data_IF_843155051149
#
_entry.id   IF_843155051149
#
_cell.length_a   1.000
_cell.length_b   1.000
_cell.length_c   1.000
_cell.angle_alpha   90.00
_cell.angle_beta   90.00
_cell.angle_gamma   90.00
#
_symmetry.space_group_name_H-M   'P 1'
#
loop_
_entity.id
_entity.type
_entity.pdbx_description
1 polymer ?
#
# COMPACT_ATOMS: atom_id res chain seq x y z
N UNK A 1 -32.24 -10.77 0.74
CA UNK A 1 -31.86 -10.76 1.01
C UNK A 1 -31.16 -10.68 0.03
N UNK A 2 -31.29 -10.78 -0.24
CA UNK A 2 -30.98 -11.16 -0.91
C UNK A 2 -30.42 -11.47 -1.61
N UNK A 3 -30.20 -12.21 -1.48
CA UNK A 3 -29.55 -12.14 -2.10
C UNK A 3 -29.25 -12.42 -3.23
N UNK A 4 -29.81 -12.07 -3.28
CA UNK A 4 -29.42 -11.92 -3.98
C UNK A 4 -28.37 -12.12 -4.50
N UNK A 5 -28.57 -11.50 -4.21
CA UNK A 5 -27.16 -11.46 -4.90
C UNK A 5 -26.59 -13.05 -5.19
N UNK A 6 -27.17 -12.35 -6.50
CA UNK A 6 -26.98 -13.56 -6.72
C UNK A 6 -25.04 -13.94 -6.80
N UNK A 7 -24.77 -14.81 -6.49
CA UNK A 7 -23.45 -15.16 -6.85
C UNK A 7 -22.50 -14.41 -5.64
N UNK A 8 -23.05 -14.16 -4.35
CA UNK A 8 -21.91 -13.03 -3.79
C UNK A 8 -20.60 -13.98 -3.28
N UNK A 9 -19.95 -14.99 -3.44
CA UNK A 9 -19.64 -15.38 -3.37
C UNK A 9 -17.96 -15.49 -4.64
N UNK A 10 -18.51 -15.01 -5.84
CA UNK A 10 -18.07 -15.19 -7.19
C UNK A 10 -17.42 -13.48 -6.95
N UNK A 11 -18.55 -12.63 -6.37
CA UNK A 11 -18.18 -10.96 -6.48
C UNK A 11 -17.18 -10.93 -4.99
N UNK A 12 -16.87 -11.48 -4.25
CA UNK A 12 -15.89 -11.83 -2.78
C UNK A 12 -14.65 -12.43 -3.49
N UNK A 13 -15.10 -13.23 -4.31
CA UNK A 13 -13.26 -13.77 -4.87
C UNK A 13 -12.82 -12.71 -5.68
N UNK A 14 -13.51 -11.99 -6.91
CA UNK A 14 -12.92 -10.85 -7.71
C UNK A 14 -12.51 -10.09 -6.66
N UNK A 15 -13.33 -9.78 -5.49
CA UNK A 15 -12.52 -8.19 -4.64
C UNK A 15 -10.98 -8.75 -4.05
N UNK A 16 -11.35 -10.09 -3.47
CA UNK A 16 -9.90 -10.51 -2.87
C UNK A 16 -9.07 -10.26 -3.64
N UNK A 17 -9.20 -10.78 -5.13
CA UNK A 17 -8.14 -10.70 -6.14
C UNK A 17 -7.09 -9.19 -6.15
N UNK A 18 -8.55 -8.30 -6.20
CA UNK A 18 -8.10 -7.07 -6.65
C UNK A 18 -7.21 -6.70 -5.03
N UNK A 19 -7.63 -7.02 -4.12
CA UNK A 19 -6.74 -6.58 -2.71
C UNK A 19 -5.68 -7.29 -3.08
N UNK A 20 -5.56 -8.54 -2.75
CA UNK A 20 -3.68 -9.55 -3.05
C UNK A 20 -3.40 -8.72 -4.11
N UNK A 21 -3.59 -8.18 -5.32
CA UNK A 21 -2.90 -7.29 -6.53
C UNK A 21 -2.11 -6.63 -5.91
N UNK A 22 -2.40 -5.61 -4.80
CA UNK A 22 -1.99 -4.67 -4.32
C UNK A 22 -1.13 -5.01 -3.41
N UNK A 23 -1.22 -6.00 -2.31
CA UNK A 23 -0.57 -6.75 -1.17
C UNK A 23 0.44 -7.98 -1.38
N UNK A 24 0.40 -8.11 -2.76
CA UNK A 24 1.15 -9.84 -3.10
C UNK A 24 2.57 -9.31 -2.53
N UNK A 25 2.97 -8.92 -2.15
CA UNK A 25 4.43 -9.07 -2.02
C UNK A 25 4.97 -8.63 0.07
N UNK A 26 6.08 -8.78 -0.06
CA UNK A 26 6.49 -8.25 1.37
C UNK A 26 6.53 -7.03 1.86
N UNK A 27 6.96 -6.26 0.65
CA UNK A 27 7.08 -4.97 0.98
C UNK A 27 6.06 -3.94 1.07
N UNK A 28 5.06 -4.05 0.11
CA UNK A 28 4.16 -3.20 0.03
C UNK A 28 3.29 -2.91 1.30
N UNK A 29 3.10 -3.93 1.93
CA UNK A 29 2.22 -3.52 3.13
C UNK A 29 3.20 -2.95 4.08
N UNK A 30 4.74 -2.64 4.00
CA UNK A 30 5.31 -2.10 5.54
C UNK A 30 5.64 -0.87 4.61
N UNK A 31 6.08 -0.24 3.28
CA UNK A 31 5.22 0.77 2.34
C UNK A 31 4.13 1.56 2.47
N UNK A 32 2.99 1.01 2.34
CA UNK A 32 1.65 1.71 3.22
C UNK A 32 1.56 2.24 4.29
N UNK A 33 1.84 1.11 5.55
CA UNK A 33 2.35 1.63 6.81
C UNK A 33 3.07 2.74 6.81
N UNK A 34 4.16 3.03 6.49
CA UNK A 34 5.26 3.94 5.88
C UNK A 34 4.39 5.13 5.85
N UNK A 35 3.67 5.37 5.03
CA UNK A 35 2.79 6.68 4.42
C UNK A 35 1.39 6.62 5.34
N UNK A 36 1.09 6.02 6.16
CA UNK A 36 -0.08 5.89 6.65
C UNK A 36 -0.37 7.32 7.64
N UNK A 37 0.49 7.91 8.04
CA UNK A 37 0.44 9.19 9.19
C UNK A 37 1.34 10.48 8.35
N UNK A 38 2.20 9.89 6.78
CA UNK A 38 2.69 11.41 6.62
C UNK A 38 3.50 10.90 5.24
N UNK A 39 3.97 11.94 4.76
CA UNK A 39 4.03 11.95 3.49
C UNK A 39 5.62 11.74 3.77
N UNK A 40 6.30 10.99 2.89
CA UNK A 40 7.32 10.38 2.64
C UNK A 40 8.32 10.79 1.63
N UNK A 41 9.78 11.00 1.56
CA UNK A 41 10.69 11.03 0.63
C UNK A 41 11.07 9.20 0.26
N UNK A 42 11.86 9.21 -1.29
CA UNK A 42 12.27 7.96 -1.63
C UNK A 42 13.17 6.99 -0.49
N UNK A 43 14.28 7.89 0.11
CA UNK A 43 15.09 7.23 0.92
C UNK A 43 14.65 7.38 2.41
N UNK A 44 13.54 8.08 2.58
CA UNK A 44 12.91 7.71 4.04
C UNK A 44 11.99 6.57 4.09
N UNK A 45 11.54 6.03 2.95
CA UNK A 45 10.62 5.15 2.85
C UNK A 45 11.80 3.55 3.04
N UNK A 46 13.09 3.86 2.00
CA UNK A 46 13.97 3.17 2.61
C UNK A 46 14.28 2.39 3.86
N UNK A 47 14.55 3.52 3.91
CA UNK A 47 15.45 3.54 5.53
C UNK A 47 14.17 2.76 6.52
N UNK A 48 12.76 3.51 6.05
CA UNK A 48 11.57 2.70 6.85
C UNK A 48 11.34 1.25 7.18
N UNK A 49 11.15 1.17 5.80
CA UNK A 49 11.10 -0.55 5.61
C UNK A 49 12.23 -1.54 5.70
N UNK A 50 13.36 -1.00 5.57
CA UNK A 50 14.49 -1.70 6.18
C UNK A 50 15.40 -2.65 5.18
N UNK A 51 15.86 -2.62 4.61
CA UNK A 51 17.24 -3.27 3.48
C UNK A 51 16.27 -3.51 1.93
N UNK A 52 15.14 -3.02 1.49
CA UNK A 52 14.41 -3.00 0.35
C UNK A 52 15.68 -2.35 -0.67
N UNK A 53 15.95 -3.02 -2.01
CA UNK A 53 16.83 -2.85 -2.79
C UNK A 53 16.12 -1.44 -3.44
N UNK A 54 16.88 -0.33 -3.94
CA UNK A 54 16.54 1.05 -4.50
C UNK A 54 15.58 0.58 -5.63
N UNK A 55 15.81 -0.69 -6.54
CA UNK A 55 15.20 -0.98 -7.46
C UNK A 55 13.85 -1.58 -7.58
N UNK A 56 13.55 -2.29 -6.29
CA UNK A 56 12.19 -2.60 -5.67
C UNK A 56 11.13 -2.07 -5.28
N UNK A 57 11.71 -1.02 -4.83
CA UNK A 57 11.41 0.40 -4.03
C UNK A 57 10.50 1.22 -5.44
N UNK A 58 11.39 1.93 -6.27
CA UNK A 58 10.79 2.44 -7.23
C UNK A 58 9.98 1.56 -7.97
N UNK A 59 10.25 0.04 -8.57
CA UNK A 59 9.11 -0.32 -9.08
C UNK A 59 7.47 -0.52 -8.29
N UNK A 60 7.95 -0.90 -7.10
CA UNK A 60 6.58 -1.01 -6.30
C UNK A 60 5.55 0.34 -5.99
N UNK A 61 6.51 1.65 -6.08
CA UNK A 61 5.96 2.95 -5.55
C UNK A 61 5.20 3.29 -7.17
N UNK A 62 6.05 2.75 -7.84
CA UNK A 62 5.28 3.09 -9.37
C UNK A 62 4.15 1.90 -9.50
N UNK A 63 4.28 0.92 -9.31
CA UNK A 63 3.18 0.58 -9.33
C UNK A 63 1.82 0.87 -8.49
N UNK A 64 1.99 1.18 -7.14
CA UNK A 64 1.05 1.77 -6.23
C UNK A 64 0.56 3.20 -6.70
N UNK A 65 1.30 4.07 -7.44
CA UNK A 65 0.83 4.97 -8.16
C UNK A 65 0.13 4.80 -9.21
N UNK A 66 0.02 3.87 -10.34
CA UNK A 66 -0.20 3.19 -11.24
C UNK A 66 -1.80 3.11 -10.93
N UNK A 67 -1.66 1.79 -9.62
CA UNK A 67 -3.10 2.03 -9.28
C UNK A 67 -3.58 2.63 -8.06
N UNK A 68 -3.59 4.14 -8.47
CA UNK A 68 -4.26 4.97 -7.79
C UNK A 68 -3.98 4.77 -6.16
N UNK A 69 -3.00 4.44 -5.16
CA UNK A 69 -2.62 3.96 -4.02
C UNK A 69 -2.15 4.95 -3.43
N UNK A 70 -1.17 5.41 -4.22
CA UNK A 70 0.25 6.45 -3.48
C UNK A 70 0.18 7.15 -4.65
N UNK A 71 0.19 8.85 -4.03
CA UNK A 71 0.58 9.94 -5.35
C UNK A 71 2.09 10.60 -5.13
N UNK A 72 2.47 10.75 -5.99
CA UNK A 72 3.54 11.98 -6.14
C UNK A 72 3.62 12.75 -6.41
N UNK A 73 4.54 13.65 -5.57
CA UNK A 73 4.51 15.39 -5.49
C UNK A 73 5.84 15.53 -5.80
N UNK A 74 6.21 16.48 -7.47
CA UNK A 74 7.17 17.11 -7.40
C UNK A 74 7.22 18.29 -7.45
N UNK A 75 8.45 18.79 -6.24
CA UNK A 75 8.81 20.02 -5.75
C UNK A 75 9.79 20.65 -6.85
N UNK A 76 9.42 22.09 -7.62
CA UNK A 76 10.78 22.62 -8.44
C UNK A 76 11.77 22.91 -7.69
N UNK A 77 12.79 22.35 -6.98
CA UNK A 77 13.71 22.89 -6.27
C UNK A 77 15.20 22.53 -7.14
N UNK A 78 15.98 23.03 -6.51
CA UNK A 78 17.19 22.48 -6.29
C UNK A 78 18.14 21.92 -5.44
N UNK A 79 18.12 20.46 -5.06
CA UNK A 79 17.83 19.14 -6.23
C UNK A 79 16.36 19.24 -5.95
N UNK A 80 15.77 19.01 -6.73
CA UNK A 80 13.95 18.31 -7.12
C UNK A 80 13.76 17.70 -5.86
N UNK A 81 12.76 18.12 -4.95
CA UNK A 81 12.00 17.06 -3.99
C UNK A 81 10.89 16.11 -4.91
N UNK A 82 11.06 15.10 -4.15
CA UNK A 82 9.81 14.61 -4.64
C UNK A 82 9.32 13.76 -3.60
N UNK A 83 7.92 13.88 -3.23
CA UNK A 83 7.17 13.21 -2.12
C UNK A 83 6.44 12.37 -2.54
N UNK A 84 6.07 10.73 -1.59
CA UNK A 84 5.25 10.41 -1.59
C UNK A 84 3.90 10.25 -0.62
N UNK A 85 2.58 10.16 -0.84
CA UNK A 85 1.63 10.14 -0.05
C UNK A 85 0.40 8.80 -0.53
N UNK A 86 -0.08 8.73 0.42
CA UNK A 86 -1.28 8.15 0.37
C UNK A 86 -2.26 8.49 -0.02
N UNK A 87 -3.00 8.09 -1.62
CA UNK A 87 -4.21 8.65 -1.85
C UNK A 87 -5.45 8.43 -0.68
N UNK A 88 -6.72 8.34 -1.38
CA UNK A 88 -7.85 8.77 -0.87
C UNK A 88 -8.26 7.07 -0.22
N UNK A 89 -8.08 6.34 -1.58
CA UNK A 89 -7.91 4.70 -2.07
C UNK A 89 -7.00 4.36 -0.74
N UNK A 90 -5.61 5.10 -0.96
CA UNK A 90 -4.20 4.33 -0.15
C UNK A 90 -5.33 4.34 1.33
N UNK A 91 -5.32 5.04 1.70
CA UNK A 91 -6.09 5.78 3.14
C UNK A 91 -7.08 4.33 3.55
N UNK A 92 -8.34 4.08 2.98
CA UNK A 92 -9.33 3.39 2.80
C UNK A 92 -8.72 1.66 3.21
N UNK A 93 -6.71 1.17 2.75
CA UNK A 93 -6.61 0.22 2.86
C UNK A 93 -6.02 0.08 3.70
N UNK A 94 -5.94 1.33 4.75
CA UNK A 94 -5.08 0.52 5.64
C UNK A 94 -5.68 -0.05 7.14
N UNK A 95 -6.92 0.24 7.38
CA UNK A 95 -7.95 -0.57 8.31
C UNK A 95 -7.55 -1.91 7.57
N UNK A 96 -7.46 -2.67 6.20
CA UNK A 96 -6.99 -3.93 6.18
C UNK A 96 -5.29 -4.25 6.46
N UNK A 97 -4.45 -3.40 6.86
CA UNK A 97 -3.04 -3.79 7.22
C UNK A 97 -3.19 -3.81 8.44
N UNK A 98 -4.28 -2.77 9.45
CA UNK A 98 -4.61 -3.08 10.58
C UNK A 98 -5.17 -3.99 11.32
N UNK A 99 -5.93 -4.85 10.84
CA UNK A 99 -6.27 -6.32 10.76
C UNK A 99 -4.99 -7.60 10.50
N UNK A 100 -4.21 -7.16 9.68
CA UNK A 100 -3.10 -7.96 9.57
C UNK A 100 -2.09 -8.17 10.87
N UNK A 101 -2.07 -6.83 11.00
CA UNK A 101 -1.39 -6.40 13.00
C UNK A 101 -1.61 -7.40 13.42
N UNK A 102 -3.14 -6.94 13.74
CA UNK A 102 -3.84 -7.73 14.82
C UNK A 102 -3.95 -9.54 14.82
N UNK A 103 -3.88 -9.34 13.78
CA UNK A 103 -4.16 -11.33 13.52
C UNK A 103 -2.56 -11.37 13.54
N UNK A 104 -1.47 -10.79 12.92
CA UNK A 104 -0.38 -11.75 12.88
C UNK A 104 0.40 -11.32 14.96
N UNK A 105 0.05 -10.03 15.83
CA UNK A 105 0.17 -10.16 17.09
C UNK A 105 -0.33 -11.28 17.77
N UNK A 106 -1.52 -11.70 17.63
CA UNK A 106 -2.33 -12.69 18.19
C UNK A 106 -1.70 -14.00 17.99
N UNK A 107 -0.94 -14.04 17.19
CA UNK A 107 -0.46 -15.94 16.51
C UNK A 107 0.76 -15.74 16.40
N UNK A 108 1.45 -15.03 16.30
CA UNK A 108 3.16 -14.61 16.47
C UNK A 108 4.12 -14.81 17.79
N UNK A 109 4.58 -16.17 17.59
CA UNK A 109 4.88 -16.87 19.07
C UNK A 109 5.85 -15.81 19.71
#
# INVERSE_FOLDING_TARGET
>A
MSTTKSNPAVQDKVCMVLATKIIGDKWTPLLLFSLANKTCRFCELQDEVGGVNPRTLSARLASLEEAGIVTRAVYPEVPPRVEYALSEKGRDFIPVLEGMVAWGTKYAA
#
